data_IF_457368074719
#
_entry.id   IF_457368074719
#
_cell.length_a   1.000
_cell.length_b   1.000
_cell.length_c   1.000
_cell.angle_alpha   90.00
_cell.angle_beta   90.00
_cell.angle_gamma   90.00
#
_symmetry.space_group_name_H-M   'P 1'
#
loop_
_entity.id
_entity.type
_entity.pdbx_description
1 polymer ?
#
# COMPACT_ATOMS: atom_id res chain seq x y z
N UNK A 1 -17.81 50.65 -25.89
CA UNK A 1 -18.49 48.93 -26.01
C UNK A 1 -16.74 47.93 -25.64
N UNK A 2 -17.64 47.44 -24.69
CA UNK A 2 -16.61 46.64 -23.66
C UNK A 2 -15.67 46.02 -23.71
N UNK A 3 -14.68 46.83 -22.70
CA UNK A 3 -13.58 46.17 -22.23
C UNK A 3 -13.92 45.16 -20.79
N UNK A 4 -13.66 43.88 -21.52
CA UNK A 4 -14.18 42.73 -20.73
C UNK A 4 -12.66 41.97 -20.09
N UNK A 5 -12.83 43.01 -18.37
CA UNK A 5 -12.49 42.31 -17.29
C UNK A 5 -11.65 41.72 -17.27
N UNK A 6 -10.49 41.85 -16.10
CA UNK A 6 -9.57 40.96 -15.56
C UNK A 6 -10.32 39.98 -14.67
N UNK A 7 -9.46 38.62 -14.77
CA UNK A 7 -9.91 37.82 -13.75
C UNK A 7 -10.27 36.59 -14.29
N UNK A 8 -9.39 35.41 -13.84
CA UNK A 8 -9.41 34.45 -12.77
C UNK A 8 -8.20 33.74 -12.75
N UNK A 9 -7.02 33.75 -11.57
CA UNK A 9 -6.94 32.35 -11.32
C UNK A 9 -7.68 31.35 -11.06
N UNK A 10 -7.20 30.19 -12.39
CA UNK A 10 -7.92 29.14 -12.01
C UNK A 10 -6.99 28.07 -12.77
N UNK A 11 -5.74 27.65 -12.81
CA UNK A 11 -4.92 26.49 -12.86
C UNK A 11 -4.18 26.17 -11.10
N UNK A 12 -5.19 26.25 -10.41
CA UNK A 12 -5.43 25.21 -9.20
C UNK A 12 -5.39 23.78 -9.55
N UNK A 13 -4.46 23.29 -10.28
CA UNK A 13 -4.26 22.05 -10.54
C UNK A 13 -4.14 21.76 -9.17
N UNK A 14 -5.56 21.24 -8.77
CA UNK A 14 -5.66 20.52 -7.04
C UNK A 14 -4.36 20.00 -7.01
N UNK A 15 -3.69 20.03 -6.81
CA UNK A 15 -2.40 19.12 -5.91
C UNK A 15 -2.63 17.75 -4.31
N UNK A 16 -4.29 17.46 -4.19
CA UNK A 16 -4.07 16.22 -4.36
C UNK A 16 -3.16 15.57 -5.43
N UNK A 17 -2.28 15.03 -4.92
CA UNK A 17 -1.07 14.45 -5.44
C UNK A 17 -2.09 12.69 -4.97
N UNK A 18 -2.61 12.42 -6.59
CA UNK A 18 -3.73 11.09 -5.96
C UNK A 18 -2.48 9.87 -6.90
N UNK A 19 -2.19 9.19 -6.38
CA UNK A 19 -1.54 7.68 -7.18
C UNK A 19 -2.20 6.90 -7.63
N UNK A 20 -2.08 6.95 -9.35
CA UNK A 20 -2.75 6.05 -10.09
C UNK A 20 -2.03 5.13 -10.30
N UNK A 21 -2.47 3.45 -10.52
CA UNK A 21 -2.09 2.34 -10.40
C UNK A 21 -2.26 2.28 -12.18
N UNK A 22 -0.78 1.94 -12.76
CA UNK A 22 -0.22 2.08 -14.12
C UNK A 22 -0.72 0.82 -14.95
N UNK A 23 -1.62 -0.36 -14.17
CA UNK A 23 -2.07 -1.49 -14.54
C UNK A 23 -3.39 -1.69 -14.97
N UNK A 24 -4.10 -0.75 -13.67
CA UNK A 24 -5.64 -0.73 -14.13
C UNK A 24 -6.48 0.50 -13.51
N UNK A 25 -5.70 1.06 -13.40
CA UNK A 25 -6.13 2.93 -13.86
C UNK A 25 -6.95 3.23 -12.00
N UNK A 26 -6.68 2.57 -11.21
CA UNK A 26 -7.20 2.97 -10.04
C UNK A 26 -6.41 4.16 -9.27
N UNK A 27 -7.67 4.72 -8.27
CA UNK A 27 -7.13 5.93 -8.31
C UNK A 27 -7.09 5.99 -6.81
N UNK A 28 -5.73 6.40 -6.21
CA UNK A 28 -5.93 6.56 -4.58
C UNK A 28 -5.59 7.60 -3.88
N UNK A 29 -6.82 8.38 -3.31
CA UNK A 29 -6.13 10.01 -2.77
C UNK A 29 -6.38 9.32 -1.22
N UNK A 30 -6.23 10.54 -0.61
CA UNK A 30 -6.16 10.56 1.08
C UNK A 30 -5.12 10.60 1.92
N UNK A 31 -5.12 10.53 3.27
CA UNK A 31 -4.37 10.02 4.18
C UNK A 31 -3.63 8.71 3.86
N UNK A 32 -2.25 7.90 3.75
CA UNK A 32 -1.63 7.02 3.76
C UNK A 32 -2.43 6.67 2.30
N UNK A 33 -2.39 7.45 1.58
CA UNK A 33 -2.49 6.90 -0.08
C UNK A 33 -1.55 6.35 -0.95
N UNK A 34 0.03 6.59 -0.01
CA UNK A 34 1.39 6.07 -0.92
C UNK A 34 1.56 4.52 -0.42
N UNK A 35 1.03 4.20 0.98
CA UNK A 35 0.92 2.77 1.63
C UNK A 35 -0.05 1.96 1.03
N UNK A 36 -1.34 2.82 0.59
CA UNK A 36 -2.52 2.34 0.09
C UNK A 36 -2.20 1.68 -1.29
N UNK A 37 -1.41 2.48 -2.22
CA UNK A 37 -0.90 1.92 -3.47
C UNK A 37 0.42 1.71 -3.44
N UNK A 38 0.94 1.63 -2.96
CA UNK A 38 2.30 0.28 -2.92
C UNK A 38 1.71 -0.73 -2.61
N UNK A 39 0.57 -1.47 -1.97
CA UNK A 39 0.53 -2.03 -1.19
C UNK A 39 -0.78 -3.17 -2.50
N UNK A 40 -1.32 -2.02 -3.18
CA UNK A 40 -2.42 -2.58 -4.50
C UNK A 40 -1.29 -2.44 -5.60
N UNK A 41 -0.47 -2.18 -5.68
CA UNK A 41 1.04 -2.20 -6.65
C UNK A 41 1.46 -4.16 -6.90
N UNK A 42 1.80 -4.56 -5.42
CA UNK A 42 2.12 -5.97 -5.22
C UNK A 42 1.00 -6.57 -6.03
N UNK A 43 -0.07 -6.24 -5.55
CA UNK A 43 -1.28 -7.53 -6.51
C UNK A 43 -0.79 -7.70 -7.88
N UNK A 44 0.03 -6.80 -8.23
CA UNK A 44 0.21 -7.08 -9.84
C UNK A 44 1.56 -7.39 -10.23
N UNK A 45 2.53 -7.28 -9.10
CA UNK A 45 3.99 -7.64 -8.89
C UNK A 45 3.77 -8.70 -8.51
N UNK A 46 2.92 -9.34 -7.88
CA UNK A 46 3.23 -10.50 -7.13
C UNK A 46 3.77 -10.86 -5.77
N UNK A 47 4.49 -9.58 -5.72
CA UNK A 47 5.47 -9.58 -4.57
C UNK A 47 4.86 -9.91 -3.17
N UNK A 48 5.59 -10.69 -2.24
CA UNK A 48 4.92 -11.39 -1.19
C UNK A 48 6.12 -11.04 -0.28
N UNK A 49 6.50 -9.68 0.39
CA UNK A 49 7.48 -9.46 1.18
C UNK A 49 7.57 -9.75 2.90
N UNK A 50 6.33 -10.45 2.51
CA UNK A 50 5.85 -10.95 4.54
C UNK A 50 5.77 -12.58 4.21
N UNK A 51 7.59 -13.05 4.89
CA UNK A 51 7.24 -14.86 4.66
C UNK A 51 7.12 -15.70 5.72
N UNK A 52 6.67 -16.62 5.93
CA UNK A 52 6.71 -17.23 6.67
C UNK A 52 8.14 -18.21 7.70
N UNK A 53 8.71 -18.26 8.62
CA UNK A 53 9.88 -18.60 8.60
C UNK A 53 9.70 -20.02 9.01
N UNK A 54 8.83 -20.54 9.41
CA UNK A 54 8.36 -22.34 9.50
C UNK A 54 7.73 -22.65 8.65
N UNK A 55 7.14 -22.25 7.64
CA UNK A 55 6.64 -22.82 6.03
C UNK A 55 6.97 -22.00 4.97
N UNK A 56 6.74 -22.75 3.88
CA UNK A 56 7.02 -22.00 2.49
C UNK A 56 5.90 -20.54 2.09
N UNK A 57 5.20 -20.40 3.12
CA UNK A 57 3.93 -19.60 3.01
C UNK A 57 4.33 -18.01 2.82
N UNK A 58 4.01 -17.76 1.96
CA UNK A 58 4.66 -15.67 1.57
C UNK A 58 2.99 -15.35 1.52
N UNK A 59 3.01 -14.26 1.81
CA UNK A 59 1.77 -12.98 1.91
C UNK A 59 2.42 -11.82 1.71
N UNK A 60 1.13 -10.83 0.98
CA UNK A 60 1.55 -8.98 0.56
C UNK A 60 0.89 -8.90 2.00
N UNK A 61 0.82 -8.59 3.12
CA UNK A 61 0.79 -8.09 4.04
C UNK A 61 0.67 -9.17 5.67
N UNK A 62 1.35 -7.87 6.08
CA UNK A 62 2.02 -8.37 7.27
C UNK A 62 0.66 -8.86 8.22
N UNK A 63 -0.89 -8.56 8.52
CA UNK A 63 -1.66 -9.04 9.31
C UNK A 63 -2.44 -10.21 8.45
N UNK A 64 -1.98 -10.90 7.37
CA UNK A 64 -2.30 -11.74 6.67
C UNK A 64 -1.29 -13.02 7.72
N UNK A 65 -0.07 -12.62 8.21
CA UNK A 65 1.31 -13.58 8.16
C UNK A 65 0.76 -13.26 9.73
N UNK A 66 0.96 -12.48 10.09
CA UNK A 66 0.29 -13.08 11.96
C UNK A 66 -0.95 -13.69 12.17
N UNK A 67 -1.88 -13.43 11.19
CA UNK A 67 -3.12 -14.51 10.94
C UNK A 67 -2.79 -16.05 10.94
N UNK A 68 -1.81 -16.46 9.84
CA UNK A 68 -1.43 -17.46 9.51
C UNK A 68 -0.54 -18.10 10.77
N UNK A 69 0.32 -17.21 11.53
CA UNK A 69 1.20 -17.75 12.05
C UNK A 69 0.43 -18.58 13.65
N UNK A 70 -0.62 -17.30 13.82
CA UNK A 70 -1.96 -18.21 15.03
C UNK A 70 -2.67 -19.22 14.71
N UNK A 71 -3.04 -19.53 13.36
CA UNK A 71 -4.28 -19.96 13.30
C UNK A 71 -3.22 -21.47 12.82
N UNK A 72 -2.10 -21.20 12.06
CA UNK A 72 -1.11 -22.90 11.57
C UNK A 72 -0.50 -22.99 12.75
N UNK A 73 0.02 -22.33 13.25
CA UNK A 73 1.61 -21.93 14.36
C UNK A 73 1.48 -22.56 15.84
N UNK A 74 -0.09 -21.67 16.18
CA UNK A 74 -0.69 -21.41 17.44
C UNK A 74 0.28 -20.23 17.69
N UNK A 75 1.33 -19.33 17.21
CA UNK A 75 2.04 -18.25 17.40
C UNK A 75 1.23 -17.33 18.48
N UNK A 76 1.64 -16.58 19.20
CA UNK A 76 0.59 -15.25 19.98
C UNK A 76 1.19 -14.22 19.27
N UNK A 77 0.73 -13.21 19.52
CA UNK A 77 1.33 -11.76 19.05
C UNK A 77 2.68 -11.52 19.34
N UNK A 78 3.17 -11.72 20.43
CA UNK A 78 4.14 -11.68 21.45
C UNK A 78 5.50 -12.36 20.93
N UNK A 79 5.05 -13.82 20.05
CA UNK A 79 5.96 -14.64 19.93
C UNK A 79 6.42 -14.22 18.37
N UNK A 80 5.04 -13.46 17.26
CA UNK A 80 5.50 -12.84 15.77
C UNK A 80 6.33 -11.68 15.93
N UNK A 81 6.67 -10.94 17.18
CA UNK A 81 7.29 -9.78 17.03
C UNK A 81 8.72 -10.19 16.60
N UNK A 82 9.37 -11.21 16.96
CA UNK A 82 10.52 -11.42 16.94
C UNK A 82 10.67 -12.42 15.25
N UNK A 83 9.72 -12.83 15.09
CA UNK A 83 9.76 -14.14 13.63
C UNK A 83 9.63 -13.36 12.41
N UNK A 84 8.80 -11.97 12.57
CA UNK A 84 8.64 -11.27 11.64
C UNK A 84 9.62 -10.60 11.09
N UNK A 85 10.31 -10.94 10.06
CA UNK A 85 11.43 -10.02 9.60
C UNK A 85 10.62 -9.12 8.40
N UNK A 86 10.36 -7.76 8.03
CA UNK A 86 9.77 -7.02 7.11
C UNK A 86 11.12 -7.43 6.27
N UNK A 87 11.22 -8.12 4.93
CA UNK A 87 12.30 -8.34 3.77
C UNK A 87 12.10 -7.01 3.34
N UNK A 88 12.44 -5.98 4.05
CA UNK A 88 12.89 -4.33 3.02
C UNK A 88 14.07 -5.05 2.29
N UNK A 89 13.77 -4.91 1.20
CA UNK A 89 14.23 -4.47 0.09
C UNK A 89 14.81 -3.29 -0.34
N UNK A 90 16.07 -3.51 -0.08
CA UNK A 90 16.88 -2.29 -0.39
C UNK A 90 16.44 -1.79 -1.50
#
# INVERSE_FOLDING_TARGET
>A
MVVVTEGRQSERVLLLQVMLCPYCHRSFSGVGRKQRYDRHIMTHTGEKPYACPLCPLRCNRESNLYRHLRRHHGCTNHDTDSIISPSTSS
#
